data_IF_219729738364
#
_entry.id   IF_219729738364
#
_cell.length_a   1.000
_cell.length_b   1.000
_cell.length_c   1.000
_cell.angle_alpha   90.00
_cell.angle_beta   90.00
_cell.angle_gamma   90.00
#
_symmetry.space_group_name_H-M   'P 1'
#
loop_
_entity.id
_entity.type
_entity.pdbx_description
1 polymer ?
#
# COMPACT_ATOMS: atom_id res chain seq x y z
N UNK A 1 22.19 1.84 3.00
CA UNK A 1 21.83 2.82 1.94
C UNK A 1 20.97 1.60 1.39
N UNK A 2 19.68 2.59 1.03
CA UNK A 2 18.32 1.73 0.82
C UNK A 2 16.98 2.66 1.09
N UNK A 3 15.69 3.22 0.34
CA UNK A 3 15.00 3.39 0.85
C UNK A 3 14.11 2.71 1.35
N UNK A 4 13.38 2.34 2.65
CA UNK A 4 12.29 1.38 3.15
C UNK A 4 10.93 1.65 3.62
N UNK A 5 9.95 1.39 3.49
CA UNK A 5 8.81 1.52 3.60
C UNK A 5 8.61 2.35 4.90
N UNK A 6 8.37 3.11 5.51
CA UNK A 6 7.21 4.14 4.50
C UNK A 6 7.83 5.00 3.41
N UNK A 7 8.97 5.54 3.28
CA UNK A 7 10.23 6.35 2.45
C UNK A 7 9.36 5.83 1.32
N UNK A 8 9.10 7.24 0.86
CA UNK A 8 8.48 7.75 -0.71
C UNK A 8 9.02 7.14 -1.52
N UNK A 9 9.86 7.28 -1.59
CA UNK A 9 11.09 6.62 -2.50
C UNK A 9 11.38 5.40 -2.80
N UNK A 10 10.77 4.48 -1.81
CA UNK A 10 10.45 3.05 -2.34
C UNK A 10 9.71 2.52 -3.15
N UNK A 11 8.31 3.67 -2.87
CA UNK A 11 7.10 3.73 -3.64
C UNK A 11 7.42 4.00 -5.23
N UNK A 12 7.56 5.10 -5.50
CA UNK A 12 8.13 5.55 -6.55
C UNK A 12 9.58 4.55 -7.50
N UNK A 13 10.44 4.04 -6.86
CA UNK A 13 11.22 3.33 -7.36
C UNK A 13 10.63 2.01 -7.59
N UNK A 14 9.72 1.47 -7.17
CA UNK A 14 9.13 0.22 -7.44
C UNK A 14 8.01 0.84 -8.42
N UNK A 15 7.31 1.64 -8.56
CA UNK A 15 6.42 2.05 -10.12
C UNK A 15 7.22 2.31 -11.12
N UNK A 16 7.99 2.70 -10.83
CA UNK A 16 9.21 3.58 -12.28
C UNK A 16 9.77 2.22 -12.81
N UNK A 17 9.68 0.99 -11.72
CA UNK A 17 10.61 -0.51 -12.24
C UNK A 17 9.44 -1.43 -13.00
N UNK A 18 8.40 -0.90 -12.78
CA UNK A 18 7.09 -1.43 -13.46
C UNK A 18 6.74 -1.03 -14.75
N UNK A 19 7.13 0.57 -14.70
CA UNK A 19 6.82 1.40 -16.20
C UNK A 19 5.57 1.85 -15.86
N UNK A 20 4.95 1.96 -14.82
CA UNK A 20 3.47 2.69 -13.87
C UNK A 20 3.71 3.80 -13.41
N UNK A 21 2.50 5.01 -13.56
CA UNK A 21 2.06 6.06 -12.66
C UNK A 21 1.77 4.85 -11.38
N UNK A 22 2.18 5.94 -9.28
CA UNK A 22 2.14 5.32 -8.80
C UNK A 22 0.09 5.38 -8.77
N UNK A 23 -0.06 5.93 -9.54
CA UNK A 23 -2.19 6.44 -9.49
C UNK A 23 -2.34 4.69 -10.08
N UNK A 24 -1.64 4.42 -11.12
CA UNK A 24 -1.98 3.51 -11.86
C UNK A 24 -1.53 1.77 -11.02
N UNK A 25 -0.78 1.95 -9.74
CA UNK A 25 -0.10 0.61 -9.31
C UNK A 25 -1.03 0.41 -7.98
N UNK A 26 -1.70 -0.67 -7.39
CA UNK A 26 -2.45 -1.08 -6.09
C UNK A 26 -1.28 -1.22 -5.24
N UNK A 27 -1.25 -0.67 -3.84
CA UNK A 27 -0.94 -0.99 -3.17
C UNK A 27 -1.52 -1.91 -1.96
N UNK A 28 -0.97 -3.54 -1.92
CA UNK A 28 -1.42 -3.99 -0.77
C UNK A 28 -0.79 -4.78 0.35
N UNK A 29 -0.86 -4.03 1.78
CA UNK A 29 -0.05 -4.45 2.80
C UNK A 29 -0.81 -4.37 4.40
N UNK A 30 -0.50 -5.33 5.18
CA UNK A 30 -0.91 -5.02 6.50
C UNK A 30 -0.51 -4.09 7.18
N UNK A 31 0.33 -3.28 7.43
CA UNK A 31 1.24 -2.69 8.25
C UNK A 31 0.83 -1.02 7.80
N UNK A 32 -0.39 -0.64 8.66
CA UNK A 32 -0.84 0.56 7.95
C UNK A 32 0.26 2.24 7.98
N UNK A 33 1.31 1.95 9.30
CA UNK A 33 2.09 3.09 8.91
C UNK A 33 3.02 2.73 7.67
N UNK A 34 4.15 1.56 7.51
CA UNK A 34 5.08 1.25 6.75
C UNK A 34 4.04 1.46 5.22
N UNK A 35 2.79 0.80 4.76
CA UNK A 35 1.89 0.25 3.92
C UNK A 35 1.32 1.13 3.19
N UNK A 36 0.31 1.75 4.26
CA UNK A 36 -0.98 2.54 4.00
C UNK A 36 -0.36 3.73 3.46
N UNK A 37 0.20 4.28 4.94
CA UNK A 37 0.49 6.14 5.29
C UNK A 37 1.48 5.84 3.80
N UNK A 38 2.90 4.68 3.58
CA UNK A 38 3.31 4.85 2.88
C UNK A 38 3.38 5.60 1.42
N UNK A 39 1.95 4.32 0.38
CA UNK A 39 1.45 4.19 -0.32
C UNK A 39 0.94 5.63 -0.46
N UNK A 40 -0.22 5.75 0.36
CA UNK A 40 -0.72 7.47 0.25
C UNK A 40 -0.51 8.16 -0.18
N UNK A 41 1.37 8.77 0.86
CA UNK A 41 1.90 9.82 0.28
C UNK A 41 2.07 9.98 -0.66
N UNK A 42 2.59 8.84 -1.84
CA UNK A 42 2.85 8.91 -3.15
C UNK A 42 1.87 8.71 -4.26
N UNK A 43 0.31 8.79 -3.97
CA UNK A 43 -0.52 8.75 -4.57
C UNK A 43 -1.27 7.62 -5.39
N UNK A 44 -0.47 6.34 -4.53
CA UNK A 44 -1.65 4.85 -4.89
C UNK A 44 -2.30 4.74 -4.36
N UNK A 45 -3.40 4.01 -5.10
CA UNK A 45 -4.55 3.35 -4.53
C UNK A 45 -4.17 2.35 -3.23
N UNK A 46 -4.99 2.03 -2.08
CA UNK A 46 -4.58 0.89 -1.22
C UNK A 46 -5.56 0.32 -0.56
N UNK A 47 -5.05 -1.15 -0.66
CA UNK A 47 -6.36 -1.79 0.36
C UNK A 47 -5.46 -2.33 1.36
N UNK A 48 -6.07 -2.09 2.84
CA UNK A 48 -5.12 -2.50 3.68
C UNK A 48 -6.00 -4.39 4.16
N UNK A 49 -4.54 -5.46 4.35
CA UNK A 49 -4.57 -6.04 4.47
C UNK A 49 -5.16 -6.46 5.66
N UNK A 50 -5.95 -6.67 6.41
CA UNK A 50 -6.33 -6.89 8.13
C UNK A 50 -6.93 -8.18 8.22
N UNK A 51 -6.16 -9.02 8.99
CA UNK A 51 -6.95 -10.24 9.18
C UNK A 51 -7.73 -10.29 10.13
N UNK A 52 -8.13 -9.38 10.95
CA UNK A 52 -8.42 -8.83 12.66
C UNK A 52 -8.49 -7.46 13.01
N UNK A 53 -9.37 -7.15 14.16
CA UNK A 53 -10.01 -5.80 14.11
C UNK A 53 -9.23 -5.36 14.97
N UNK A 54 -7.67 -5.54 15.59
CA UNK A 54 -6.90 -4.92 16.41
C UNK A 54 -5.76 -3.84 15.56
N UNK A 55 -5.36 -2.98 16.02
CA UNK A 55 -5.08 -1.59 15.55
C UNK A 55 -5.23 -0.96 14.81
N UNK A 56 -4.60 -0.02 14.48
CA UNK A 56 -4.82 1.52 13.53
C UNK A 56 -5.84 1.29 12.58
N UNK A 57 -6.61 1.89 11.82
CA UNK A 57 -6.96 1.61 10.79
C UNK A 57 -7.51 3.29 10.19
N UNK A 58 -7.50 3.22 8.87
CA UNK A 58 -7.25 4.28 8.17
C UNK A 58 -8.49 3.83 7.08
N UNK A 59 -8.85 5.36 6.65
CA UNK A 59 -10.43 5.26 5.73
C UNK A 59 -9.88 4.88 4.27
N UNK A 60 -9.28 3.58 4.06
CA UNK A 60 -9.35 2.91 2.98
C UNK A 60 -9.86 1.57 2.61
N UNK A 61 -10.21 1.06 1.71
CA UNK A 61 -10.70 0.06 1.64
C UNK A 61 -9.76 -1.62 2.01
N UNK A 62 -10.99 -2.21 3.28
CA UNK A 62 -9.55 -3.65 4.03
C UNK A 62 -10.84 -4.99 3.50
N UNK A 63 -9.56 -5.46 3.17
CA UNK A 63 -10.35 -7.01 3.13
C UNK A 63 -9.40 -7.94 4.14
N UNK A 64 -9.58 -9.53 4.67
CA UNK A 64 -9.31 -10.22 5.86
C UNK A 64 -8.08 -11.21 4.66
N UNK A 65 -8.61 -11.49 3.32
CA UNK A 65 -7.87 -12.07 2.46
C UNK A 65 -7.36 -11.53 1.38
N UNK A 66 -6.90 -12.38 0.52
CA UNK A 66 -6.06 -11.87 -0.60
C UNK A 66 -7.39 -12.60 -1.92
N UNK A 67 -8.10 -13.32 -1.62
CA UNK A 67 -9.07 -13.75 -2.68
C UNK A 67 -10.47 -13.08 -2.41
N UNK A 68 -10.39 -11.82 -1.89
CA UNK A 68 -11.61 -10.86 -1.65
C UNK A 68 -11.21 -9.73 -2.65
N UNK A 69 -10.33 -9.59 -3.68
CA UNK A 69 -9.67 -8.97 -4.28
C UNK A 69 -10.08 -9.49 -5.62
N UNK A 70 -11.12 -8.30 -6.42
CA UNK A 70 -11.63 -8.85 -7.77
C UNK A 70 -10.77 -7.72 -8.42
N UNK A 71 -10.32 -8.09 -9.75
CA UNK A 71 -9.83 -7.09 -10.72
C UNK A 71 -10.75 -6.76 -12.15
#
# INVERSE_FOLDING_TARGET
MGAAKPDPAIFSAACARLGVAPAEALMIGDDVGADVDGALAVGMPVVHLRRGDQGPSRAVPTVAGLDEIEF
#
